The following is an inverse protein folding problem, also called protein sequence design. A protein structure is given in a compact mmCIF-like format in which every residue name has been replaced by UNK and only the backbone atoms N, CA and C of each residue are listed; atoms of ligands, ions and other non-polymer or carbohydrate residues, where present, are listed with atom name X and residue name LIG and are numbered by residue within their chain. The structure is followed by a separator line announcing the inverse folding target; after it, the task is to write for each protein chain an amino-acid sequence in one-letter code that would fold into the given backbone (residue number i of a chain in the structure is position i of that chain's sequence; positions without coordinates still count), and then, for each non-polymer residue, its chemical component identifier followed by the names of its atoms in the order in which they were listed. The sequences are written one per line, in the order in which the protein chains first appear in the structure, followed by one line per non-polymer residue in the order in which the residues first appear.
data_IF_971442736895
#
_entry.id   IF_971442736895
#
_cell.length_a   1.000
_cell.length_b   1.000
_cell.length_c   1.000
_cell.angle_alpha   90.00
_cell.angle_beta   90.00
_cell.angle_gamma   90.00
#
_symmetry.space_group_name_H-M   'P 1'
#
loop_
_entity.id
_entity.type
_entity.pdbx_description
1 polymer ?
#
# COMPACT_ATOMS: atom_id res chain seq x y z
N UNK A 1 3.77 -16.63 24.95
CA UNK A 1 3.44 -15.25 24.54
C UNK A 1 4.56 -14.79 24.42
N UNK A 2 5.18 -14.19 23.20
CA UNK A 2 6.55 -13.63 23.04
C UNK A 2 5.86 -12.10 23.37
N UNK A 3 7.08 -11.32 22.77
CA UNK A 3 6.98 -9.95 23.51
C UNK A 3 5.80 -8.93 22.47
N UNK A 4 5.77 -10.02 20.93
CA UNK A 4 5.29 -8.92 20.19
C UNK A 4 4.32 -10.06 19.74
N UNK A 5 3.03 -9.35 19.33
CA UNK A 5 1.55 -10.22 19.13
C UNK A 5 1.46 -10.35 17.56
N UNK A 6 1.93 -8.79 16.92
CA UNK A 6 1.29 -8.77 15.56
C UNK A 6 2.85 -8.29 14.61
N UNK A 7 3.04 -8.72 13.15
CA UNK A 7 3.75 -8.83 12.44
C UNK A 7 3.06 -8.19 11.15
N UNK A 8 3.10 -6.68 10.67
CA UNK A 8 2.97 -6.03 9.59
C UNK A 8 3.98 -6.14 8.41
N UNK A 9 3.53 -6.42 7.61
CA UNK A 9 4.76 -6.44 6.73
C UNK A 9 4.23 -5.49 5.41
N UNK A 10 4.75 -4.92 4.95
CA UNK A 10 4.87 -4.10 3.40
C UNK A 10 5.59 -5.45 2.60
N UNK A 11 4.50 -4.76 1.49
CA UNK A 11 4.71 -5.69 0.15
C UNK A 11 6.08 -5.55 -0.82
N UNK A 12 5.79 -4.18 -1.64
CA UNK A 12 6.63 -4.72 -2.94
C UNK A 12 8.05 -3.70 -2.25
N UNK A 13 8.96 -4.73 -2.59
CA UNK A 13 10.09 -4.83 -2.22
C UNK A 13 10.65 -5.33 -0.62
N UNK A 14 9.53 -5.60 0.02
CA UNK A 14 9.62 -6.58 1.34
C UNK A 14 9.17 -7.88 1.51
N UNK A 15 7.97 -7.78 1.48
CA UNK A 15 7.52 -9.77 1.30
C UNK A 15 7.65 -10.29 -0.10
N UNK A 16 7.66 -9.42 -0.79
CA UNK A 16 7.75 -9.59 -2.58
C UNK A 16 9.03 -9.66 -2.66
N UNK A 17 9.79 -10.22 -3.29
CA UNK A 17 11.48 -10.22 -4.09
C UNK A 17 11.54 -9.75 -5.04
N UNK A 18 12.12 -9.69 -5.74
CA UNK A 18 12.56 -8.82 -7.05
C UNK A 18 11.94 -9.06 -8.53
N UNK A 19 11.16 -10.20 -8.55
CA UNK A 19 10.04 -10.82 -9.09
C UNK A 19 8.98 -10.78 -9.16
N UNK A 20 8.40 -10.31 -7.90
CA UNK A 20 7.06 -9.86 -7.44
C UNK A 20 6.39 -11.54 -6.33
N UNK A 21 7.21 -12.06 -6.59
CA UNK A 21 6.77 -13.72 -5.87
C UNK A 21 7.47 -13.74 -4.03
N UNK A 22 6.03 -14.35 -3.50
CA UNK A 22 6.46 -14.59 -2.06
C UNK A 22 6.99 -16.37 -1.96
N UNK A 23 8.30 -16.23 -1.44
CA UNK A 23 9.38 -17.12 -1.53
C UNK A 23 8.22 -18.42 -0.64
N UNK A 24 8.65 -19.82 -0.63
CA UNK A 24 7.90 -21.12 -0.16
C UNK A 24 8.33 -20.75 1.10
N UNK A 25 9.77 -20.39 1.30
CA UNK A 25 10.16 -20.93 3.11
C UNK A 25 9.54 -19.37 3.63
N UNK A 26 9.28 -18.23 2.89
CA UNK A 26 8.48 -17.24 3.88
C UNK A 26 7.10 -17.47 3.56
N UNK A 27 6.80 -18.12 2.61
CA UNK A 27 4.86 -18.75 2.97
C UNK A 27 4.94 -20.09 3.97
N UNK A 28 5.58 -20.60 4.24
CA UNK A 28 5.72 -21.59 5.43
C UNK A 28 5.98 -20.85 6.60
N UNK A 29 7.01 -20.05 6.62
CA UNK A 29 7.12 -19.08 7.78
C UNK A 29 6.15 -18.40 8.62
N UNK A 30 4.80 -17.80 7.62
CA UNK A 30 3.85 -16.60 8.22
C UNK A 30 2.87 -17.98 8.62
N UNK A 31 2.99 -18.96 7.53
CA UNK A 31 2.27 -20.38 8.45
C UNK A 31 2.01 -20.72 9.52
N UNK A 32 3.27 -21.09 10.17
CA UNK A 32 3.90 -21.78 11.21
C UNK A 32 3.72 -20.36 12.29
N UNK A 33 3.95 -19.12 12.23
CA UNK A 33 3.72 -18.12 12.70
C UNK A 33 2.17 -17.56 13.28
N UNK A 34 1.36 -17.82 12.12
CA UNK A 34 0.37 -17.55 12.51
C UNK A 34 -0.75 -19.13 12.97
N UNK A 35 -0.16 -20.25 12.74
CA UNK A 35 -0.50 -21.06 13.51
C UNK A 35 0.07 -21.29 15.06
N UNK A 36 0.80 -20.58 15.20
CA UNK A 36 1.29 -20.49 17.02
C UNK A 36 0.66 -18.51 17.43
N UNK A 37 0.02 -18.29 16.99
CA UNK A 37 -1.63 -17.31 17.38
C UNK A 37 -0.59 -16.04 17.18
N UNK A 38 0.79 -15.73 15.87
CA UNK A 38 0.73 -14.32 16.03
C UNK A 38 -0.15 -13.75 14.81
N UNK A 39 -1.11 -12.48 15.00
CA UNK A 39 -1.45 -12.16 13.88
C UNK A 39 -0.78 -11.21 12.86
N UNK A 40 -1.12 -12.01 11.26
CA UNK A 40 -0.12 -11.20 10.62
C UNK A 40 -0.62 -10.26 9.38
N UNK A 41 -0.23 -9.21 9.12
CA UNK A 41 -0.83 -8.07 8.67
C UNK A 41 0.20 -7.94 7.10
N UNK A 42 -0.88 -7.69 6.36
CA UNK A 42 -0.18 -7.02 4.45
C UNK A 42 -0.36 -5.46 5.02
N UNK A 43 0.28 -4.83 4.73
CA UNK A 43 0.53 -3.09 5.13
C UNK A 43 1.17 -2.14 4.24
N UNK A 44 0.37 -2.44 2.94
CA UNK A 44 0.54 -1.97 1.68
C UNK A 44 -0.22 -0.70 1.10
N UNK A 45 0.39 -0.52 -0.18
CA UNK A 45 -0.21 0.70 -0.85
C UNK A 45 -1.19 0.08 -2.02
N UNK A 46 -1.13 -0.98 -2.25
CA UNK A 46 -1.93 -2.34 -3.06
C UNK A 46 -3.37 -2.05 -2.17
N UNK A 47 -4.20 -2.02 -3.25
CA UNK A 47 -5.66 -2.20 -2.96
C UNK A 47 -6.02 -3.68 -3.42
N UNK A 48 -7.36 -4.12 -2.54
CA UNK A 48 -8.02 -5.32 -2.52
C UNK A 48 -7.42 -6.79 -3.48
N UNK A 49 -8.16 -5.95 -4.91
CA UNK A 49 -8.00 -6.55 -6.15
C UNK A 49 -7.00 -6.91 -6.63
N UNK A 50 -5.57 -6.01 -6.16
CA UNK A 50 -4.47 -6.21 -7.00
C UNK A 50 -3.25 -7.27 -5.61
N UNK A 51 -4.01 -7.69 -4.62
CA UNK A 51 -3.99 -8.71 -3.59
C UNK A 51 -3.90 -10.04 -3.98
N UNK A 52 -5.25 -10.31 -4.35
CA UNK A 52 -5.81 -11.52 -4.72
C UNK A 52 -5.10 -12.83 -4.80
N UNK A 53 -4.33 -12.84 -5.52
CA UNK A 53 -3.51 -13.77 -5.63
C UNK A 53 -2.11 -14.10 -5.25
N UNK A 54 -1.92 -13.23 -3.87
CA UNK A 54 -0.90 -13.04 -2.72
C UNK A 54 -1.87 -14.06 -1.53
N UNK A 55 -3.25 -13.17 -1.65
CA UNK A 55 -4.39 -13.80 -0.58
C UNK A 55 -4.26 -15.33 -0.09
N UNK A 56 -4.06 -16.05 -1.90
CA UNK A 56 -4.15 -17.49 -2.41
C UNK A 56 -3.20 -17.97 -1.19
N UNK A 57 -2.03 -17.54 -1.78
CA UNK A 57 -0.57 -18.29 -1.58
C UNK A 57 -0.98 -17.70 0.08
N UNK A 58 -0.99 -16.67 1.22
CA UNK A 58 -1.10 -16.56 2.62
C UNK A 58 -2.68 -16.45 2.31
N UNK A 59 -3.35 -17.69 2.93
CA UNK A 59 -5.02 -17.85 3.46
C UNK A 59 -4.77 -17.35 5.22
N UNK A 60 -3.30 -17.59 5.77
CA UNK A 60 -3.65 -17.38 7.21
C UNK A 60 -3.69 -15.86 7.88
N UNK A 61 -3.34 -15.03 6.60
CA UNK A 61 -3.30 -13.35 6.50
C UNK A 61 -4.83 -13.17 6.73
N UNK A 62 -5.34 -12.41 7.46
CA UNK A 62 -6.63 -11.89 7.93
C UNK A 62 -6.90 -10.50 8.14
N UNK A 63 -5.71 -10.00 8.26
CA UNK A 63 -5.60 -8.58 8.18
C UNK A 63 -5.21 -8.01 7.12
N UNK A 64 -5.82 -6.96 6.55
CA UNK A 64 -4.85 -6.30 5.51
C UNK A 64 -5.16 -4.85 6.33
N UNK A 65 -4.33 -4.07 5.95
CA UNK A 65 -3.54 -2.50 5.79
C UNK A 65 -3.76 -2.01 4.39
N UNK A 66 -4.48 -1.68 3.58
CA UNK A 66 -4.45 -1.20 2.64
C UNK A 66 -4.68 0.12 1.77
N UNK A 67 -4.31 0.21 0.64
CA UNK A 67 -4.48 1.58 -0.22
C UNK A 67 -3.34 2.49 1.12
N UNK A 68 -2.24 2.34 1.10
CA UNK A 68 -1.21 3.15 2.12
C UNK A 68 -1.98 3.38 3.37
N UNK A 69 -3.07 2.66 4.25
CA UNK A 69 -3.78 3.14 5.34
C UNK A 69 -5.30 3.85 4.83
N UNK A 70 -5.49 3.99 3.63
CA UNK A 70 -7.15 4.47 3.75
C UNK A 70 -8.27 3.24 3.51
N UNK A 71 -7.77 1.95 3.81
CA UNK A 71 -8.60 1.09 4.14
C UNK A 71 -7.83 -0.04 4.82
N UNK A 72 -8.35 -0.31 5.89
CA UNK A 72 -8.42 -1.74 6.86
C UNK A 72 -9.53 -2.43 6.99
N UNK A 73 -9.42 -3.96 6.65
CA UNK A 73 -10.18 -4.99 6.48
C UNK A 73 -10.05 -6.15 6.84
N UNK A 74 -10.67 -6.57 7.46
CA UNK A 74 -10.95 -8.42 7.73
C UNK A 74 -11.41 -8.90 6.81
N UNK A 75 -10.74 -9.65 5.83
CA UNK A 75 -10.65 -10.15 4.51
C UNK A 75 -11.93 -11.70 4.95
N UNK A 76 -11.81 -12.55 6.39
CA UNK A 76 -12.60 -13.40 6.56
C UNK A 76 -14.17 -13.25 7.11
N UNK A 77 -14.01 -11.74 7.81
CA UNK A 77 -14.83 -11.19 8.05
C UNK A 77 -16.20 -10.49 6.89
N UNK A 78 -15.15 -10.56 6.08
CA UNK A 78 -15.69 -9.36 4.84
C UNK A 78 -16.24 -8.25 5.24
N UNK A 79 -15.37 -7.56 6.07
CA UNK A 79 -15.76 -6.44 6.74
C UNK A 79 -14.72 -5.28 6.71
N UNK A 80 -14.86 -4.30 6.74
CA UNK A 80 -14.34 -2.57 7.13
C UNK A 80 -13.92 -2.64 7.96
N UNK A 81 -12.70 -2.41 8.82
CA UNK A 81 -12.67 -2.16 10.04
C UNK A 81 -12.81 -0.60 10.17
N UNK A 82 -11.76 -0.05 9.08
CA UNK A 82 -11.60 1.21 8.77
C UNK A 82 -11.55 1.65 7.96
N UNK A 83 -11.95 3.38 7.29
CA UNK A 83 -11.72 3.29 5.82
C UNK A 83 -11.45 5.40 6.36
N UNK A 84 -10.57 5.81 5.43
CA UNK A 84 -10.20 7.13 5.42
C UNK A 84 -10.39 7.64 3.33
N UNK A 85 -11.10 8.31 3.06
CA UNK A 85 -11.83 8.59 1.22
C UNK A 85 -11.51 9.92 1.45
N UNK A 86 -10.91 10.53 0.24
CA UNK A 86 -11.32 11.77 -0.33
C UNK A 86 -12.77 12.07 -0.25
N UNK A 87 -12.99 12.70 -0.40
CA UNK A 87 -14.79 13.17 -0.27
C UNK A 87 -14.71 13.85 -1.98
N UNK A 88 -16.35 13.76 -2.77
CA UNK A 88 -15.94 13.41 -4.03
C UNK A 88 -15.72 14.90 -4.62
N UNK A 89 -16.29 16.30 -3.85
CA UNK A 89 -15.94 17.69 -4.32
C UNK A 89 -14.39 17.57 -4.64
N UNK A 90 -13.53 16.83 -3.65
CA UNK A 90 -12.00 17.21 -3.35
C UNK A 90 -11.95 16.39 -4.97
N UNK A 91 -12.45 15.06 -5.24
CA UNK A 91 -11.94 14.33 -6.27
C UNK A 91 -12.34 15.09 -7.98
N UNK A 92 -13.70 15.43 -7.69
CA UNK A 92 -14.18 16.09 -8.48
C UNK A 92 -12.81 17.15 -9.14
N UNK A 93 -12.70 18.60 -8.04
CA UNK A 93 -11.55 19.07 -8.52
C UNK A 93 -10.22 18.95 -8.98
N UNK A 94 -9.85 17.75 -8.14
CA UNK A 94 -8.55 17.02 -8.68
C UNK A 94 -9.15 16.85 -10.17
N UNK A 95 -9.72 16.04 -10.83
CA UNK A 95 -10.09 15.34 -12.21
C UNK A 95 -10.40 16.56 -13.20
N UNK A 96 -10.76 17.64 -12.92
CA UNK A 96 -10.90 19.23 -13.61
C UNK A 96 -9.31 19.56 -13.92
N UNK A 97 -8.50 19.34 -12.73
CA UNK A 97 -7.25 20.14 -13.07
C UNK A 97 -6.65 19.22 -13.69
N UNK A 98 -6.68 18.16 -13.78
CA UNK A 98 -5.76 17.47 -15.08
C UNK A 98 -6.33 16.72 -16.56
N UNK A 99 -7.52 17.42 -16.40
CA UNK A 99 -8.55 16.94 -17.68
C UNK A 99 -7.68 17.27 -19.12
N UNK A 100 -6.95 18.17 -19.17
CA UNK A 100 -6.49 18.32 -20.02
C UNK A 100 -4.87 17.73 -20.09
N UNK A 101 -4.42 17.19 -18.74
CA UNK A 101 -2.70 16.36 -19.05
C UNK A 101 -2.86 15.52 -19.97
N UNK A 102 -1.77 15.53 -20.04
CA UNK A 102 -1.43 13.69 -20.43
C UNK A 102 -1.14 12.65 -19.09
N UNK A 103 -2.22 12.30 -18.61
CA UNK A 103 -1.99 11.77 -17.21
C UNK A 103 -2.79 10.38 -16.98
N UNK A 104 -2.23 9.78 -16.85
CA UNK A 104 -3.05 8.21 -15.94
C UNK A 104 -3.38 7.79 -15.03
N UNK A 105 -4.89 8.34 -14.71
CA UNK A 105 -5.78 8.38 -13.59
C UNK A 105 -6.02 6.58 -13.39
N UNK A 106 -5.81 6.18 -11.36
CA UNK A 106 -6.20 5.60 -11.30
C UNK A 106 -6.85 5.47 -10.02
N UNK A 107 -8.30 4.94 -9.81
CA UNK A 107 -9.19 5.05 -8.86
C UNK A 107 -8.53 3.68 -7.65
N UNK A 108 -8.31 3.73 -6.52
CA UNK A 108 -8.31 2.50 -5.80
C UNK A 108 -9.32 2.87 -5.05
N UNK A 109 -9.87 1.41 -4.16
CA UNK A 109 -10.76 1.82 -3.30
C UNK A 109 -10.54 -0.09 -2.98
N UNK A 110 -11.14 -0.97 -3.11
CA UNK A 110 -11.50 -2.28 -2.96
C UNK A 110 -11.02 -2.66 -3.98
N UNK A 111 -11.32 -2.11 -5.05
CA UNK A 111 -10.78 -2.38 -6.39
C UNK A 111 -10.39 -1.32 -7.44
N UNK A 112 -9.45 -1.84 -8.09
CA UNK A 112 -8.66 -1.01 -9.51
C UNK A 112 -9.23 -0.36 -10.68
N UNK A 113 -9.47 0.87 -10.64
CA UNK A 113 -9.93 1.37 -11.69
C UNK A 113 -9.28 2.58 -12.49
N UNK A 114 -8.75 2.22 -13.88
CA UNK A 114 -7.98 2.74 -14.52
C UNK A 114 -8.30 3.28 -16.14
N UNK A 115 -8.03 3.78 -16.63
CA UNK A 115 -8.05 4.45 -17.93
C UNK A 115 -7.83 3.40 -19.00
N UNK A 116 -8.50 2.70 -19.81
CA UNK A 116 -8.43 1.64 -20.80
C UNK A 116 -7.45 2.00 -21.60
N UNK A 117 -7.61 3.22 -22.24
CA UNK A 117 -6.87 3.60 -23.45
C UNK A 117 -5.07 3.97 -22.78
N UNK A 118 -4.54 4.14 -21.95
CA UNK A 118 -3.71 4.19 -21.33
C UNK A 118 -2.96 2.97 -20.66
N UNK A 119 -3.41 1.70 -20.72
CA UNK A 119 -2.83 0.48 -20.37
C UNK A 119 -1.93 -0.23 -20.99
N UNK A 120 -2.08 0.22 -22.54
CA UNK A 120 -1.51 -0.46 -23.77
C UNK A 120 0.03 0.56 -23.71
N UNK A 121 -0.14 1.34 -23.18
CA UNK A 121 1.06 2.80 -23.14
C UNK A 121 1.43 3.00 -21.54
N UNK A 122 1.83 2.22 -20.54
CA UNK A 122 2.50 2.28 -19.29
C UNK A 122 3.46 2.77 -19.24
N UNK A 123 4.28 1.91 -20.30
CA UNK A 123 5.78 2.51 -20.33
C UNK A 123 5.75 4.21 -20.53
N UNK A 124 4.58 5.25 -21.17
CA UNK A 124 4.91 6.25 -20.62
C UNK A 124 5.17 7.23 -19.90
N UNK A 125 4.04 6.17 -18.74
CA UNK A 125 4.17 7.12 -17.38
C UNK A 125 5.00 5.68 -16.21
N UNK A 126 6.09 5.19 -16.76
CA UNK A 126 7.02 4.39 -16.37
C UNK A 126 6.10 3.52 -14.99
N UNK A 127 5.35 2.74 -15.78
CA UNK A 127 4.60 2.10 -15.09
C UNK A 127 4.60 0.15 -15.82
N UNK A 128 5.35 -0.02 -16.64
CA UNK A 128 5.52 -1.00 -17.49
C UNK A 128 5.72 -2.25 -17.06
N UNK A 129 6.29 -1.87 -15.45
CA UNK A 129 6.53 -3.18 -14.99
C UNK A 129 5.10 -3.80 -14.17
N UNK A 130 4.25 -2.99 -14.12
CA UNK A 130 2.59 -3.08 -13.29
C UNK A 130 1.87 -3.43 -14.77
N UNK A 131 2.52 -3.61 -15.81
CA UNK A 131 1.70 -4.33 -17.30
C UNK A 131 0.57 -5.17 -16.88
N UNK A 132 1.06 -6.46 -16.46
CA UNK A 132 0.55 -7.71 -16.42
C UNK A 132 -0.65 -7.49 -15.19
N UNK A 133 -0.21 -7.35 -14.34
CA UNK A 133 -0.95 -7.19 -13.25
C UNK A 133 -2.43 -6.26 -13.32
N UNK A 134 -1.83 -5.06 -14.06
CA UNK A 134 -3.28 -4.36 -14.69
C UNK A 134 -4.09 -4.71 -15.39
N UNK A 135 -4.02 -5.39 -16.37
CA UNK A 135 -4.27 -6.05 -17.47
C UNK A 135 -5.13 -7.62 -16.80
N UNK A 136 -4.84 -8.06 -15.83
CA UNK A 136 -5.89 -8.88 -14.73
C UNK A 136 -6.61 -8.67 -13.75
N UNK A 137 -5.83 -7.29 -13.46
CA UNK A 137 -6.77 -7.37 -12.40
C UNK A 137 -7.41 -5.81 -11.49
N UNK A 138 -7.54 -4.89 -13.15
CA UNK A 138 -8.07 -3.55 -13.01
C UNK A 138 -9.11 -3.60 -13.79
N UNK A 139 -10.55 -3.24 -13.22
CA UNK A 139 -11.19 -2.39 -13.74
C UNK A 139 -11.22 -1.50 -15.12
N UNK A 140 -10.98 -1.46 -16.61
CA UNK A 140 -10.02 -0.78 -17.17
C UNK A 140 -11.79 0.06 -17.99
N UNK A 141 -12.04 1.39 -17.72
CA UNK A 141 -12.70 2.37 -17.89
C UNK A 141 -12.58 3.20 -19.43
N UNK A 142 -13.40 3.58 -20.25
CA UNK A 142 -13.30 4.26 -21.12
C UNK A 142 -12.91 5.45 -21.24
N UNK A 143 -13.98 6.70 -20.61
CA UNK A 143 -13.81 7.66 -19.88
C UNK A 143 -13.65 8.06 -19.06
N UNK A 144 -12.71 7.66 -17.89
CA UNK A 144 -12.85 7.41 -16.20
C UNK A 144 -12.84 8.75 -15.96
N UNK A 145 -12.95 9.96 -16.25
CA UNK A 145 -13.45 10.93 -15.42
C UNK A 145 -14.78 11.21 -16.32
N UNK A 146 -15.31 11.91 -17.02
CA UNK A 146 -16.54 10.97 -17.08
C UNK A 146 -17.80 10.15 -16.60
N UNK A 147 -17.25 8.96 -16.45
CA UNK A 147 -17.78 8.04 -16.17
C UNK A 147 -18.06 8.29 -14.18
N UNK A 148 -16.78 8.60 -14.11
CA UNK A 148 -16.56 8.72 -12.33
C UNK A 148 -17.65 10.48 -12.21
N UNK A 149 -18.34 11.11 -13.29
CA UNK A 149 -18.60 12.37 -12.63
C UNK A 149 -20.21 12.23 -12.76
N UNK A 150 -20.50 10.71 -13.58
CA UNK A 150 -22.04 10.57 -13.49
C UNK A 150 -22.65 9.62 -12.62
N UNK A 151 -21.68 9.00 -12.28
CA UNK A 151 -21.70 8.52 -10.73
C UNK A 151 -20.54 8.31 -10.00
N UNK A 152 -20.46 9.69 -9.29
CA UNK A 152 -19.43 10.02 -8.42
C UNK A 152 -19.31 8.85 -6.94
N UNK A 153 -18.11 8.62 -6.24
CA UNK A 153 -18.15 7.84 -5.16
C UNK A 153 -16.81 8.19 -4.33
N UNK A 154 -16.76 7.65 -3.33
CA UNK A 154 -15.68 8.07 -2.22
C UNK A 154 -14.29 6.87 -3.00
N UNK A 155 -13.30 7.82 -2.82
CA UNK A 155 -12.28 6.83 -2.82
C UNK A 155 -10.86 7.18 -2.23
N UNK A 156 -10.68 6.25 -1.67
CA UNK A 156 -9.55 6.18 -0.49
C UNK A 156 -7.98 6.62 -0.60
N UNK A 157 -7.82 6.29 -1.98
CA UNK A 157 -6.87 6.64 -2.72
C UNK A 157 -6.64 6.90 -3.90
N UNK A 158 -6.36 7.91 -4.98
CA UNK A 158 -6.25 8.57 -6.39
C UNK A 158 -5.08 8.67 -6.27
N UNK A 159 -4.47 7.80 -7.73
CA UNK A 159 -2.95 7.98 -7.70
C UNK A 159 -3.22 8.35 -9.54
N UNK A 160 -2.03 9.64 -9.77
CA UNK A 160 -1.90 10.39 -11.11
C UNK A 160 -0.40 9.77 -11.62
N UNK A 161 -0.28 8.83 -12.79
CA UNK A 161 0.74 8.55 -13.19
C UNK A 161 1.34 10.04 -14.24
N UNK A 162 2.14 10.33 -14.00
CA UNK A 162 2.45 11.48 -15.32
C UNK A 162 4.01 10.92 -16.33
N UNK A 163 4.00 11.35 -17.55
CA UNK A 163 4.88 11.24 -18.27
C UNK A 163 6.25 11.48 -17.99
N UNK A 164 6.68 12.68 -16.88
CA UNK A 164 7.87 12.95 -16.42
C UNK A 164 7.73 13.40 -14.86
N UNK A 165 8.54 13.55 -14.02
CA UNK A 165 8.39 14.29 -12.64
C UNK A 165 8.35 15.46 -12.74
N UNK A 166 8.53 16.55 -14.09
CA UNK A 166 8.14 18.11 -14.13
C UNK A 166 6.54 18.23 -14.18
N UNK A 167 6.28 16.93 -15.02
CA UNK A 167 4.32 17.28 -14.94
C UNK A 167 3.93 17.04 -13.91
N UNK A 168 4.38 15.71 -13.16
CA UNK A 168 4.03 15.67 -11.73
C UNK A 168 3.83 16.91 -11.13
N UNK A 169 5.33 17.40 -10.61
CA UNK A 169 5.91 18.53 -9.79
C UNK A 169 4.47 20.00 -10.26
N UNK A 170 4.33 19.93 -11.54
CA UNK A 170 2.99 21.01 -11.96
C UNK A 170 2.00 20.81 -11.76
N UNK A 171 1.53 19.04 -11.43
CA UNK A 171 0.09 19.17 -10.93
C UNK A 171 0.41 19.31 -9.67
N UNK A 172 1.11 18.83 -8.97
CA UNK A 172 1.57 18.83 -7.44
C UNK A 172 1.21 20.42 -6.88
N UNK A 173 1.92 21.41 -8.06
CA UNK A 173 1.61 22.56 -7.19
C UNK A 173 0.33 23.00 -7.85
N UNK A 174 -0.63 22.51 -8.87
CA UNK A 174 -1.64 23.12 -8.98
C UNK A 174 -2.86 22.59 -7.82
N UNK A 175 -2.55 21.22 -7.36
CA UNK A 175 -3.65 20.94 -6.44
C UNK A 175 -3.17 21.77 -5.07
N UNK A 176 -1.91 21.35 -4.63
CA UNK A 176 -1.90 23.10 -3.40
C UNK A 176 -2.18 23.91 -3.92
N UNK A 177 -2.25 24.77 -4.53
CA UNK A 177 -2.97 26.09 -4.54
C UNK A 177 -3.96 26.33 -4.82
N UNK A 178 -4.92 24.94 -4.82
CA UNK A 178 -6.34 25.06 -4.54
C UNK A 178 -6.76 24.76 -3.06
N UNK A 179 -5.90 24.46 -2.48
CA UNK A 179 -5.93 24.04 -0.93
C UNK A 179 -6.82 22.97 -0.46
N UNK A 180 -6.58 22.09 -1.10
CA UNK A 180 -7.33 20.72 -0.82
C UNK A 180 -7.33 20.35 0.58
N UNK A 181 -7.59 19.51 1.49
CA UNK A 181 -7.50 19.13 2.89
C UNK A 181 -7.17 17.56 1.92
N UNK A 182 -6.04 17.43 1.09
CA UNK A 182 -5.33 16.36 0.86
C UNK A 182 -3.35 15.61 1.49
N UNK A 183 -3.44 14.63 1.15
CA UNK A 183 -2.16 14.60 1.36
C UNK A 183 -1.59 13.78 0.30
N UNK A 184 -0.49 14.55 -0.33
CA UNK A 184 0.32 14.16 -1.46
C UNK A 184 1.87 13.82 -1.30
N UNK A 185 1.23 12.62 -1.69
CA UNK A 185 3.18 11.59 -1.80
C UNK A 185 3.60 11.33 -3.22
N UNK A 186 4.88 11.61 -3.09
CA UNK A 186 5.84 11.38 -4.31
C UNK A 186 5.95 10.11 -4.53
N UNK A 187 5.31 8.95 -5.00
CA UNK A 187 5.60 7.92 -5.23
C UNK A 187 6.17 7.20 -6.80
N UNK A 188 6.93 6.06 -6.83
CA UNK A 188 7.89 6.19 -7.66
C UNK A 188 8.51 6.89 -8.70
N UNK A 189 8.69 6.96 -10.24
CA UNK A 189 9.35 8.23 -10.59
C UNK A 189 8.69 9.44 -10.92
N UNK A 190 7.43 8.75 -11.28
CA UNK A 190 6.46 9.88 -12.25
C UNK A 190 4.92 9.87 -11.23
N UNK A 191 5.02 9.27 -10.36
CA UNK A 191 3.67 9.01 -9.73
C UNK A 191 3.32 10.00 -8.68
N UNK A 192 2.04 10.49 -8.48
CA UNK A 192 1.37 11.61 -7.09
C UNK A 192 0.13 11.11 -6.85
N UNK A 193 0.55 10.26 -5.74
CA UNK A 193 -0.50 9.55 -4.92
C UNK A 193 -1.41 10.51 -3.95
N UNK A 194 -2.60 10.39 -3.84
CA UNK A 194 -3.25 11.64 -3.65
C UNK A 194 -4.39 10.92 -2.51
N UNK A 195 -4.32 11.40 -1.31
CA UNK A 195 -5.16 10.41 -0.01
C UNK A 195 -5.83 11.84 0.69
N UNK A 196 -6.52 11.43 1.92
CA UNK A 196 -7.49 12.33 2.76
C UNK A 196 -6.43 12.63 3.85
N UNK A 197 -6.35 14.06 3.90
CA UNK A 197 -5.00 14.14 5.01
C UNK A 197 -4.98 13.23 6.33
N UNK A 198 -3.69 13.18 6.61
CA UNK A 198 -3.41 12.47 7.87
C UNK A 198 -3.63 10.69 7.25
N UNK A 199 -3.88 10.44 6.37
CA UNK A 199 -3.77 8.48 5.45
C UNK A 199 -2.67 8.40 5.45
N UNK A 200 -2.19 7.45 6.47
CA UNK A 200 -0.93 6.55 6.19
C UNK A 200 -1.00 5.19 6.62
N UNK A 201 0.16 4.41 5.96
CA UNK A 201 -0.04 3.37 6.67
C UNK A 201 0.28 2.69 8.42
N UNK A 202 0.93 3.92 8.74
CA UNK A 202 0.97 4.12 10.60
C UNK A 202 -0.33 4.13 11.01
N UNK A 203 -1.76 5.09 11.00
CA UNK A 203 -2.79 5.45 11.08
C UNK A 203 -3.61 4.07 11.01
N UNK A 204 -3.51 3.35 9.65
CA UNK A 204 -4.58 2.60 9.51
C UNK A 204 -4.23 1.32 10.22
N UNK A 205 -2.50 0.82 10.84
CA UNK A 205 -2.16 -0.06 11.38
C UNK A 205 -2.73 0.24 13.28
N UNK A 206 -2.93 1.39 13.78
CA UNK A 206 -2.93 2.24 14.39
C UNK A 206 -4.24 1.75 15.06
N UNK A 207 -5.83 1.92 13.91
CA UNK A 207 -6.69 1.42 13.81
C UNK A 207 -7.15 -0.08 13.37
N UNK A 208 -6.53 -0.25 13.62
CA UNK A 208 -6.37 -2.24 13.15
C UNK A 208 -5.91 -2.55 14.49
N UNK A 209 -4.50 -2.26 14.90
CA UNK A 209 -4.72 -2.31 16.88
C UNK A 209 -5.48 -2.05 17.88
N UNK A 210 -5.87 -0.74 17.73
CA UNK A 210 -7.43 -0.60 18.37
C UNK A 210 -8.48 -1.92 18.01
N UNK A 211 -8.70 -2.09 17.27
CA UNK A 211 -9.77 -2.87 16.82
C UNK A 211 -9.17 -4.20 17.53
N UNK A 212 -7.90 -5.24 17.34
CA UNK A 212 -7.60 -6.45 17.92
C UNK A 212 -7.56 -6.07 19.42
N UNK A 213 -7.53 -4.96 20.12
CA UNK A 213 -6.76 -4.63 21.44
C UNK A 213 -5.46 -5.10 21.64
N UNK A 214 -4.75 -5.12 20.26
CA UNK A 214 -3.19 -5.22 20.59
C UNK A 214 -2.33 -3.94 20.58
N UNK A 215 -1.73 -3.59 21.73
CA UNK A 215 -0.68 -2.23 21.45
C UNK A 215 0.43 -2.61 20.90
N UNK A 216 0.37 -0.93 20.47
CA UNK A 216 1.23 -0.58 19.64
C UNK A 216 2.74 -0.85 19.75
N UNK A 217 2.89 -1.17 21.15
CA UNK A 217 4.42 -1.76 21.58
C UNK A 217 4.42 -3.27 21.40
N UNK A 218 3.77 -3.87 21.04
CA UNK A 218 3.37 -5.27 20.90
C UNK A 218 3.45 -5.65 19.21
N UNK A 219 3.51 -4.59 18.41
CA UNK A 219 4.21 -4.79 16.76
C UNK A 219 5.23 -5.03 16.56
N UNK A 220 5.46 -5.17 15.55
CA UNK A 220 6.65 -5.13 14.29
C UNK A 220 6.05 -4.85 13.28
N UNK A 221 6.78 -3.76 12.68
CA UNK A 221 7.05 -3.59 11.38
C UNK A 221 7.39 -3.68 10.41
N UNK A 222 7.89 -4.27 9.12
CA UNK A 222 9.02 -4.18 8.27
C UNK A 222 8.33 -4.01 6.66
N UNK A 223 9.74 -2.89 6.51
CA UNK A 223 9.27 -2.34 5.69
C UNK A 223 10.77 -1.61 4.84
N UNK A 224 10.71 -1.17 3.65
CA UNK A 224 11.84 -0.67 2.97
C UNK A 224 12.04 0.69 1.97
N UNK A 225 10.46 1.11 2.21
CA UNK A 225 10.24 2.58 1.55
C UNK A 225 9.91 3.64 2.32
N UNK A 226 10.04 4.86 2.30
CA UNK A 226 9.69 6.04 2.77
C UNK A 226 8.07 6.19 3.30
N UNK A 227 6.94 5.14 2.77
CA UNK A 227 5.78 4.83 3.15
C UNK A 227 5.23 4.68 4.01
N UNK A 228 6.68 3.18 4.35
CA UNK A 228 6.59 2.59 5.91
C UNK A 228 6.74 3.56 7.19
N UNK A 229 7.46 4.61 6.76
CA UNK A 229 8.07 5.45 8.09
C UNK A 229 7.20 5.59 8.89
N UNK A 230 5.68 5.98 8.64
CA UNK A 230 4.41 6.24 9.34
C UNK A 230 4.32 5.43 10.43
N UNK A 231 4.39 4.17 10.09
CA UNK A 231 3.86 2.79 10.33
C UNK A 231 5.04 2.46 11.51
N UNK A 232 6.63 2.10 11.06
CA UNK A 232 7.99 1.91 11.53
C UNK A 232 7.63 2.57 12.98
N UNK A 233 7.33 4.18 12.57
CA UNK A 233 7.34 4.86 14.19
C UNK A 233 6.61 5.43 15.25
N UNK A 234 5.16 4.63 14.81
CA UNK A 234 4.15 3.76 15.30
C UNK A 234 4.86 2.47 16.26
N UNK A 235 5.19 1.59 15.53
CA UNK A 235 5.42 0.11 15.83
C UNK A 235 6.30 0.05 17.46
N UNK A 236 6.48 -1.33 18.00
CA UNK A 236 6.89 -1.59 18.89
C UNK A 236 8.40 -2.05 18.66
N UNK A 237 8.64 -2.36 17.49
CA UNK A 237 9.85 -2.59 16.67
C UNK A 237 9.56 -2.54 15.39
N UNK A 238 10.72 -1.54 14.67
CA UNK A 238 10.96 -1.00 13.21
C UNK A 238 11.85 -1.66 12.77
N UNK A 239 11.62 -2.46 11.90
CA UNK A 239 12.55 -3.97 11.17
C UNK A 239 12.51 -2.84 9.46
N UNK A 240 13.76 -2.48 8.78
CA UNK A 240 14.38 -2.31 7.90
C UNK A 240 14.61 -3.42 6.61
N UNK A 241 13.85 -3.81 5.44
CA UNK A 241 15.00 -4.60 4.91
C UNK A 241 16.52 -4.04 4.48
N UNK A 242 17.11 -5.15 3.82
CA UNK A 242 18.50 -4.97 3.48
C UNK A 242 18.61 -3.72 2.40
N UNK A 243 17.63 -4.06 1.25
CA UNK A 243 17.48 -3.30 0.11
C UNK A 243 16.80 -1.84 0.66
N UNK A 244 16.33 -1.56 1.81
CA UNK A 244 15.58 -0.43 2.20
C UNK A 244 16.15 1.01 1.63
N UNK A 245 16.14 1.82 1.36
CA UNK A 245 16.80 2.66 1.29
C UNK A 245 17.21 3.53 2.62
N UNK A 246 18.00 4.77 2.58
CA UNK A 246 18.87 5.56 3.37
C UNK A 246 17.96 6.10 4.70
N UNK A 247 16.69 6.48 4.30
CA UNK A 247 16.00 6.99 5.24
C UNK A 247 15.43 6.34 5.95
N UNK A 248 14.71 4.64 5.80
CA UNK A 248 14.22 3.82 6.39
C UNK A 248 15.15 2.89 7.13
N UNK A 249 16.48 2.76 6.48
CA UNK A 249 17.46 2.14 7.68
C UNK A 249 17.97 2.92 8.77
N UNK A 250 17.95 4.39 8.27
CA UNK A 250 18.41 5.06 9.69
C UNK A 250 17.43 5.39 10.54
N UNK A 251 16.12 4.99 10.64
CA UNK A 251 15.08 5.08 11.67
C UNK A 251 14.74 3.99 12.20
N UNK A 252 15.10 1.94 11.75
CA UNK A 252 14.60 0.81 11.95
C UNK A 252 15.57 1.09 13.12
N UNK A 253 15.23 0.06 13.89
CA UNK A 253 15.67 -0.72 15.32
C UNK A 253 16.71 -1.71 14.78
N UNK A 254 16.29 -2.50 13.64
CA UNK A 254 16.70 -3.76 13.16
C UNK A 254 16.79 -3.73 11.74
N UNK A 255 18.40 -4.17 10.96
CA UNK A 255 18.20 -4.10 9.46
C UNK A 255 18.03 -6.00 9.44
N UNK A 256 17.40 -6.60 8.28
CA UNK A 256 17.36 -7.96 8.21
C UNK A 256 17.94 -8.17 7.03
N UNK A 257 18.17 -9.35 6.14
CA UNK A 257 18.27 -9.75 4.81
C UNK A 257 16.82 -9.03 3.73
N UNK A 258 17.70 -9.03 2.79
CA UNK A 258 17.01 -8.20 1.49
C UNK A 258 15.81 -9.07 1.57
N UNK A 259 14.98 -8.81 0.15
CA UNK A 259 13.50 -9.24 0.31
C UNK A 259 14.08 -10.25 -1.05
N UNK A 260 14.70 -10.55 -1.75
CA UNK A 260 15.48 -11.58 -2.40
C UNK A 260 16.24 -12.99 -1.52
N UNK A 261 16.30 -12.65 -0.11
CA UNK A 261 16.84 -13.62 0.63
C UNK A 261 16.40 -13.96 1.73
N UNK A 262 14.90 -14.07 1.85
CA UNK A 262 13.97 -14.08 2.70
C UNK A 262 13.97 -13.50 3.81
N UNK A 263 14.60 -12.46 4.04
CA UNK A 263 14.12 -11.42 5.38
C UNK A 263 13.06 -11.20 6.14
N UNK A 264 11.98 -11.19 5.69
CA UNK A 264 10.85 -11.25 6.37
C UNK A 264 10.60 -12.82 7.21
N UNK A 265 10.77 -14.03 6.54
CA UNK A 265 11.77 -15.13 6.63
C UNK A 265 12.38 -15.04 8.35
N UNK A 266 13.12 -14.14 8.43
CA UNK A 266 14.39 -14.05 9.18
C UNK A 266 13.54 -12.85 10.82
N UNK A 267 12.87 -12.26 10.18
CA UNK A 267 12.04 -11.51 11.53
C UNK A 267 11.18 -12.32 12.21
N UNK A 268 10.37 -13.00 11.50
CA UNK A 268 9.63 -14.19 12.18
C UNK A 268 10.65 -15.29 13.03
N UNK A 269 11.74 -15.60 12.45
CA UNK A 269 12.51 -16.74 13.61
C UNK A 269 13.53 -15.77 14.31
N UNK A 270 13.76 -14.61 13.82
CA UNK A 270 14.37 -13.76 15.18
C UNK A 270 14.22 -13.30 16.75
N UNK A 271 12.80 -13.09 16.17
CA UNK A 271 11.65 -13.02 17.38
C UNK A 271 10.79 -13.54 17.81
N UNK A 272 10.66 -15.03 17.63
CA UNK A 272 10.47 -15.91 18.23
C UNK A 272 8.87 -16.77 17.84
N UNK A 273 8.16 -16.19 16.67
CA UNK A 273 7.15 -16.48 15.82
C UNK A 273 7.36 -18.44 15.79
N UNK A 274 8.54 -18.43 15.11
CA UNK A 274 8.65 -19.80 14.54
C UNK A 274 10.29 -20.05 15.31
N UNK A 275 10.62 -21.52 14.80
CA UNK A 275 11.71 -21.72 15.65
C UNK A 275 12.59 -22.17 14.35
#
# INVERSE_FOLDING_TARGET
MGQYRLVAFDMDGTLLDSHKHISRATQQAVRLAAERGATIVLNTGRCMAELTEYMELLPEVRYINSVSGGLVCDRVADRDIYSSTLDIDTVKKILKLVESEDVMIHFLNKESIVQRDKVPDMYKYHMEAYKDMYERVTDQWEDIIGQYLAAPFRIPKLNLYHTSSEARNQTRKKILAEQLNVELVDAETTSLEISAQGTDKGNGLEKLCQYLNIPLSQTIVVGDADNDIAAMKKAGLAVAMKNANEHVKALADVIVSDNDHDGCREVLQNYGFIR
#
